data_IF_168720142530
#
_entry.id   IF_168720142530
#
_cell.length_a   1.000
_cell.length_b   1.000
_cell.length_c   1.000
_cell.angle_alpha   90.00
_cell.angle_beta   90.00
_cell.angle_gamma   90.00
#
_symmetry.space_group_name_H-M   'P 1'
#
loop_
_entity.id
_entity.type
_entity.pdbx_description
1 polymer ?
#
# COMPACT_ATOMS: atom_id res chain seq x y z
N UNK A 1 11.27 -1.27 -9.83
CA UNK A 1 10.49 -0.98 -8.31
C UNK A 1 10.66 -1.92 -7.63
N UNK A 2 9.78 -1.77 -5.92
CA UNK A 2 10.61 -2.81 -4.91
C UNK A 2 9.88 -4.18 -5.10
N UNK A 3 8.58 -4.27 -6.12
CA UNK A 3 7.61 -5.35 -6.00
C UNK A 3 8.44 -6.81 -5.95
N UNK A 4 9.58 -6.54 -6.34
CA UNK A 4 10.16 -8.02 -6.76
C UNK A 4 11.15 -8.40 -5.34
N UNK A 5 10.27 -7.77 -4.00
CA UNK A 5 10.75 -8.02 -2.51
C UNK A 5 9.79 -8.86 -1.63
N UNK A 6 9.64 -9.43 -0.58
CA UNK A 6 8.71 -10.08 0.39
C UNK A 6 7.85 -8.95 0.68
N UNK A 7 7.86 -7.85 0.26
CA UNK A 7 6.94 -6.58 1.21
C UNK A 7 5.59 -7.13 0.79
N UNK A 8 5.72 -8.22 0.27
CA UNK A 8 3.76 -8.68 0.21
C UNK A 8 4.54 -10.08 -0.75
N UNK A 9 3.12 -11.41 -0.10
CA UNK A 9 3.23 -12.18 -0.87
C UNK A 9 3.59 -12.17 -2.77
N UNK A 10 4.11 -12.65 -3.14
CA UNK A 10 4.38 -12.74 -4.46
C UNK A 10 3.15 -13.84 -5.18
N UNK A 11 2.15 -13.05 -5.71
CA UNK A 11 1.23 -14.08 -6.27
C UNK A 11 -0.03 -13.75 -5.98
N UNK A 12 -1.42 -14.55 -5.81
CA UNK A 12 -1.65 -15.88 -6.18
C UNK A 12 -0.78 -16.15 -7.89
N UNK A 13 -0.27 -17.32 -7.18
CA UNK A 13 0.21 -18.03 -8.98
C UNK A 13 -0.68 -19.23 -9.02
N UNK A 14 -1.10 -19.32 -10.37
CA UNK A 14 -2.16 -20.65 -10.65
C UNK A 14 -1.03 -21.65 -10.79
N UNK A 15 -1.87 -22.84 -11.17
CA UNK A 15 -1.15 -23.98 -11.32
C UNK A 15 -0.12 -23.99 -12.47
N UNK A 16 -1.26 -23.72 -13.74
CA UNK A 16 -0.12 -23.39 -14.90
C UNK A 16 0.61 -22.26 -14.66
N UNK A 17 0.30 -21.52 -14.27
CA UNK A 17 1.86 -20.48 -14.16
C UNK A 17 2.79 -21.18 -13.14
N UNK A 18 2.62 -21.97 -12.27
CA UNK A 18 3.33 -22.84 -11.76
C UNK A 18 4.50 -24.03 -12.54
N UNK A 19 3.68 -24.51 -13.12
CA UNK A 19 4.36 -25.35 -13.89
C UNK A 19 5.94 -24.86 -14.72
N UNK A 20 5.01 -23.92 -15.43
CA UNK A 20 5.94 -22.91 -16.47
C UNK A 20 7.34 -22.10 -15.77
N UNK A 21 6.96 -22.02 -14.40
CA UNK A 21 8.05 -20.73 -14.03
C UNK A 21 9.15 -22.18 -13.41
N UNK A 22 8.37 -23.33 -12.94
CA UNK A 22 9.42 -24.55 -12.52
C UNK A 22 10.25 -25.02 -13.30
N UNK A 23 9.68 -24.62 -15.32
CA UNK A 23 10.89 -24.90 -16.02
C UNK A 23 12.29 -24.02 -16.13
N UNK A 24 12.03 -22.52 -15.78
CA UNK A 24 12.64 -21.85 -15.53
C UNK A 24 13.76 -22.09 -14.34
N UNK A 25 13.13 -22.82 -12.99
CA UNK A 25 13.71 -22.60 -12.19
C UNK A 25 13.36 -23.35 -10.99
N UNK A 26 13.40 -24.78 -10.72
CA UNK A 26 12.69 -25.27 -9.79
C UNK A 26 12.17 -25.24 -8.47
N UNK A 27 11.09 -25.25 -7.68
CA UNK A 27 11.37 -24.91 -6.44
C UNK A 27 10.80 -23.46 -6.57
N UNK A 28 10.47 -22.51 -7.45
CA UNK A 28 10.62 -21.14 -7.34
C UNK A 28 9.33 -21.00 -6.43
N UNK A 29 8.28 -21.94 -6.62
CA UNK A 29 7.25 -21.59 -5.71
C UNK A 29 6.35 -21.90 -4.41
N UNK A 30 5.83 -21.68 -3.73
CA UNK A 30 5.74 -22.72 -2.15
C UNK A 30 4.04 -22.16 -2.06
N UNK A 31 3.29 -22.53 -0.97
CA UNK A 31 2.10 -22.74 -0.46
C UNK A 31 2.53 -21.43 0.43
N UNK A 32 1.57 -20.11 0.80
CA UNK A 32 1.53 -19.53 2.03
C UNK A 32 0.45 -19.30 2.79
N UNK A 33 0.62 -20.07 3.75
CA UNK A 33 -0.64 -20.51 4.15
C UNK A 33 -1.61 -18.74 4.82
N UNK A 34 -0.89 -17.35 4.88
CA UNK A 34 -1.32 -16.75 5.17
C UNK A 34 -2.55 -15.83 3.60
N UNK A 35 -1.91 -16.18 2.87
CA UNK A 35 -2.02 -15.76 1.32
C UNK A 35 -3.47 -16.95 0.80
N UNK A 36 -3.42 -18.33 1.64
CA UNK A 36 -4.45 -19.42 1.30
C UNK A 36 -3.74 -19.74 -0.38
N UNK A 37 -2.58 -19.59 -0.56
CA UNK A 37 -2.07 -19.56 -2.47
C UNK A 37 -1.52 -20.03 -2.33
N UNK A 38 -0.64 -20.58 -3.71
CA UNK A 38 0.78 -20.56 -4.09
C UNK A 38 1.01 -19.07 -4.60
N UNK A 39 2.67 -18.89 -4.22
CA UNK A 39 2.60 -17.52 -4.39
C UNK A 39 4.78 -18.02 -4.79
N UNK A 40 5.26 -16.94 -5.46
CA UNK A 40 6.60 -17.05 -5.22
C UNK A 40 7.41 -16.79 -4.04
N UNK A 41 8.49 -17.93 -4.05
CA UNK A 41 9.13 -18.16 -2.67
C UNK A 41 10.13 -16.80 -3.01
N UNK A 42 10.65 -16.51 -1.76
CA UNK A 42 11.58 -15.22 -1.78
C UNK A 42 12.84 -15.77 -1.61
N UNK A 43 14.03 -15.29 -1.83
CA UNK A 43 15.26 -15.74 -1.20
C UNK A 43 15.93 -15.10 -0.19
N UNK A 44 16.91 -15.52 0.55
CA UNK A 44 17.06 -15.07 2.18
C UNK A 44 17.34 -13.91 2.38
N UNK A 45 17.59 -13.33 0.84
CA UNK A 45 17.72 -11.66 1.58
C UNK A 45 16.04 -10.90 0.96
N UNK A 46 15.40 -11.77 1.16
CA UNK A 46 14.13 -11.04 0.96
C UNK A 46 13.64 -10.66 -0.48
N UNK A 47 14.22 -11.10 -1.49
CA UNK A 47 14.15 -10.35 -2.92
C UNK A 47 13.27 -11.77 -3.87
N UNK A 48 13.14 -11.51 -4.50
CA UNK A 48 12.68 -12.55 -5.97
C UNK A 48 13.35 -12.85 -6.78
N UNK A 49 13.34 -14.05 -6.87
CA UNK A 49 14.39 -15.27 -7.32
C UNK A 49 15.02 -15.66 -8.90
N UNK A 50 13.75 -14.36 -9.12
CA UNK A 50 13.98 -14.07 -10.70
C UNK A 50 14.61 -12.51 -11.17
N UNK A 51 14.66 -11.58 -9.93
CA UNK A 51 15.48 -10.29 -9.25
C UNK A 51 16.88 -10.47 -9.95
N UNK A 52 17.69 -10.02 -10.92
CA UNK A 52 19.04 -10.17 -11.42
C UNK A 52 19.89 -9.42 -10.25
N UNK A 53 21.22 -9.46 -10.35
CA UNK A 53 22.48 -8.43 -9.86
C UNK A 53 21.89 -7.34 -10.44
N UNK A 54 21.61 -7.00 -11.74
CA UNK A 54 21.32 -5.47 -12.44
C UNK A 54 19.65 -4.84 -11.96
N UNK A 55 19.24 -5.34 -11.24
CA UNK A 55 17.66 -5.80 -10.72
C UNK A 55 16.59 -5.38 -11.72
N UNK A 56 16.67 -6.04 -13.17
CA UNK A 56 15.87 -6.52 -13.57
C UNK A 56 15.34 -7.98 -13.84
N UNK A 57 14.06 -7.72 -13.93
CA UNK A 57 13.62 -9.17 -13.55
C UNK A 57 13.52 -9.91 -14.78
N UNK A 58 14.26 -10.74 -14.49
CA UNK A 58 14.91 -12.05 -15.20
C UNK A 58 13.39 -12.48 -16.27
N UNK A 59 12.41 -12.93 -15.70
CA UNK A 59 10.97 -12.73 -16.38
C UNK A 59 10.37 -11.99 -17.26
N UNK A 60 11.27 -10.57 -17.47
CA UNK A 60 10.83 -9.58 -18.80
C UNK A 60 11.75 -10.04 -20.09
N UNK A 61 12.39 -10.30 -19.89
CA UNK A 61 12.90 -10.89 -21.39
C UNK A 61 12.52 -12.26 -21.92
N UNK A 62 12.68 -13.15 -21.53
CA UNK A 62 11.65 -14.41 -22.08
C UNK A 62 10.67 -14.56 -22.84
N UNK A 63 10.08 -14.90 -24.34
CA UNK A 63 8.99 -14.46 -24.83
C UNK A 63 8.02 -13.53 -24.57
N UNK A 64 8.65 -12.24 -24.22
CA UNK A 64 8.20 -11.12 -23.86
C UNK A 64 7.43 -11.13 -23.10
N UNK A 65 7.37 -11.57 -22.08
CA UNK A 65 7.33 -11.81 -21.04
C UNK A 65 6.34 -12.67 -20.73
N UNK A 66 5.65 -13.77 -20.95
CA UNK A 66 4.76 -14.65 -21.38
C UNK A 66 4.97 -15.89 -20.13
N UNK A 67 6.14 -15.57 -19.31
CA UNK A 67 6.74 -16.44 -18.12
C UNK A 67 6.38 -15.95 -17.20
N UNK A 68 6.43 -14.60 -16.99
CA UNK A 68 6.07 -13.54 -15.99
C UNK A 68 4.63 -13.84 -15.18
N UNK A 69 4.36 -14.18 -14.07
CA UNK A 69 2.93 -14.64 -13.25
C UNK A 69 2.00 -12.74 -14.08
N UNK A 70 0.87 -13.71 -13.62
CA UNK A 70 -0.10 -12.53 -13.66
C UNK A 70 -0.22 -11.39 -12.77
N UNK A 71 -0.16 -12.14 -11.60
CA UNK A 71 0.07 -10.98 -10.39
C UNK A 71 1.04 -10.13 -10.39
N UNK A 72 2.12 -10.20 -11.33
CA UNK A 72 3.49 -9.81 -10.98
C UNK A 72 2.91 -8.66 -12.40
N UNK A 73 2.75 -9.15 -13.83
CA UNK A 73 2.07 -7.94 -14.91
C UNK A 73 1.05 -7.11 -14.38
N UNK A 74 0.02 -7.17 -13.13
CA UNK A 74 -0.53 -6.19 -12.63
C UNK A 74 -0.05 -5.17 -11.71
N UNK A 75 0.69 -5.65 -11.23
CA UNK A 75 1.51 -4.62 -10.13
C UNK A 75 1.79 -3.27 -10.76
N UNK A 76 1.47 -2.00 -10.72
CA UNK A 76 0.72 -1.56 -8.77
C UNK A 76 -0.88 -1.40 -9.07
N UNK A 77 -1.27 -1.80 -10.48
CA UNK A 77 -2.40 -1.22 -10.30
C UNK A 77 -3.66 -2.32 -9.59
N UNK A 78 -3.94 -1.70 -8.87
CA UNK A 78 -5.58 -2.38 -8.26
C UNK A 78 -6.61 -1.98 -9.10
N UNK A 79 -7.72 -3.06 -9.45
CA UNK A 79 -9.34 -2.83 -10.24
C UNK A 79 -10.19 -2.82 -8.69
N UNK A 80 -11.47 -2.09 -8.65
CA UNK A 80 -12.39 -2.05 -8.06
C UNK A 80 -14.07 -2.05 -9.40
N UNK A 81 -14.84 -3.15 -8.66
CA UNK A 81 -15.75 -2.94 -9.41
C UNK A 81 -16.77 -2.43 -8.71
N UNK A 82 -17.14 -1.47 -9.15
CA UNK A 82 -18.88 -0.41 -8.54
C UNK A 82 -19.69 -0.12 -9.07
N UNK A 83 -20.91 0.20 -8.97
CA UNK A 83 -22.00 -0.02 -9.83
C UNK A 83 -22.03 1.04 -10.87
N UNK A 84 -20.77 2.01 -10.77
CA UNK A 84 -20.87 3.20 -11.76
C UNK A 84 -19.48 2.45 -12.92
N UNK A 85 -19.66 1.63 -12.51
CA UNK A 85 -18.28 0.91 -14.19
C UNK A 85 -17.15 0.62 -12.74
N UNK A 86 -15.89 0.15 -14.14
CA UNK A 86 -14.65 -0.25 -13.23
C UNK A 86 -13.69 1.13 -12.04
N UNK A 87 -13.13 0.89 -11.60
CA UNK A 87 -12.31 2.15 -11.13
C UNK A 87 -10.43 1.43 -11.05
N UNK A 88 -9.44 2.36 -11.60
CA UNK A 88 -8.09 2.00 -11.74
C UNK A 88 -7.59 2.65 -11.03
N UNK A 89 -6.80 1.93 -9.85
CA UNK A 89 -5.58 2.89 -8.80
C UNK A 89 -4.66 2.01 -8.81
N UNK A 90 -3.95 2.81 -8.32
CA UNK A 90 -2.07 2.63 -7.67
C UNK A 90 -2.34 2.31 -6.76
N UNK A 91 -1.14 1.22 -6.50
CA UNK A 91 -0.64 0.62 -4.75
C UNK A 91 0.58 1.51 -4.41
N UNK A 92 0.84 2.43 -3.78
CA UNK A 92 1.73 3.25 -2.97
C UNK A 92 2.81 2.26 -2.36
N UNK A 93 2.98 1.41 -2.35
CA UNK A 93 3.87 0.17 -2.34
C UNK A 93 4.88 0.01 -3.58
N UNK A 94 4.78 1.11 -4.70
CA UNK A 94 5.79 0.96 -5.72
C UNK A 94 6.46 2.37 -5.31
N UNK A 95 8.01 2.58 -5.46
CA UNK A 95 8.77 3.62 -5.33
C UNK A 95 8.67 4.41 -6.41
N UNK A 96 8.54 4.06 -7.89
CA UNK A 96 8.67 4.15 -8.74
C UNK A 96 7.13 5.51 -8.99
N UNK A 97 5.99 5.25 -8.28
CA UNK A 97 4.28 5.91 -8.10
C UNK A 97 4.89 6.68 -7.00
N UNK A 98 5.90 7.24 -5.88
CA UNK A 98 5.91 7.81 -4.98
C UNK A 98 6.88 8.92 -5.32
N UNK A 99 7.78 8.42 -6.02
CA UNK A 99 9.03 9.18 -5.99
C UNK A 99 9.08 9.86 -7.56
N UNK A 100 8.78 11.53 -7.43
CA UNK A 100 9.10 12.48 -8.70
C UNK A 100 7.48 12.57 -9.31
N UNK A 101 7.85 13.28 -10.28
CA UNK A 101 6.21 13.60 -11.32
C UNK A 101 6.04 12.58 -12.48
N UNK A 102 5.25 11.67 -12.28
CA UNK A 102 4.63 11.10 -13.19
C UNK A 102 3.31 11.59 -13.76
N UNK A 103 3.06 11.10 -15.13
CA UNK A 103 2.03 11.30 -15.82
C UNK A 103 1.16 10.46 -15.03
N UNK A 104 -0.66 11.33 -15.66
CA UNK A 104 -1.53 10.58 -15.15
C UNK A 104 -2.03 9.16 -15.75
N UNK A 105 -2.55 8.76 -15.04
CA UNK A 105 -2.69 7.10 -14.70
C UNK A 105 -4.41 7.16 -15.74
N UNK A 106 -4.03 6.52 -17.11
CA UNK A 106 -5.50 6.62 -18.23
C UNK A 106 -5.96 5.15 -18.65
N UNK A 107 -6.65 5.01 -18.37
CA UNK A 107 -7.51 3.89 -18.81
C UNK A 107 -6.84 3.22 -19.96
N UNK A 108 -6.43 3.82 -21.21
CA UNK A 108 -5.85 3.51 -22.20
C UNK A 108 -4.39 2.49 -21.76
N UNK A 109 -3.80 3.33 -20.79
CA UNK A 109 -2.24 2.85 -20.39
C UNK A 109 -2.59 1.49 -19.43
N UNK A 110 -3.35 1.83 -18.38
CA UNK A 110 -3.91 0.19 -17.38
C UNK A 110 -4.39 -0.38 -18.56
N UNK A 111 -5.00 -0.57 -19.08
CA UNK A 111 -5.84 -1.47 -19.39
C UNK A 111 -4.83 -2.79 -19.85
N UNK A 112 -3.89 -2.37 -21.06
CA UNK A 112 -3.04 -3.47 -21.49
C UNK A 112 -2.10 -4.46 -20.07
N UNK A 113 -2.12 -3.98 -19.45
CA UNK A 113 -0.91 -4.51 -17.62
C UNK A 113 -2.52 -5.20 -17.14
N UNK A 114 -3.88 -5.38 -17.24
CA UNK A 114 -4.89 -5.40 -16.38
C UNK A 114 -5.81 -6.39 -17.25
N UNK A 115 -5.53 -6.57 -18.21
CA UNK A 115 -6.06 -7.67 -19.38
C UNK A 115 -5.20 -8.56 -20.00
N UNK A 116 -4.19 -8.87 -19.67
CA UNK A 116 -3.07 -10.12 -20.02
C UNK A 116 -3.54 -11.33 -20.12
N UNK A 117 -4.26 -11.85 -21.22
CA UNK A 117 -4.45 -13.28 -21.32
C UNK A 117 -5.79 -13.56 -20.74
N UNK A 118 -6.51 -12.85 -20.10
CA UNK A 118 -7.60 -13.00 -19.81
C UNK A 118 -9.18 -11.99 -19.28
N UNK A 119 -10.31 -11.94 -19.19
CA UNK A 119 -11.15 -10.98 -18.71
C UNK A 119 -10.67 -10.31 -17.60
N UNK A 120 -10.95 -8.70 -17.45
CA UNK A 120 -10.69 -8.14 -16.62
C UNK A 120 -10.91 -8.69 -15.51
N UNK A 121 -10.35 -8.95 -14.16
CA UNK A 121 -10.67 -9.60 -12.50
C UNK A 121 -10.92 -8.33 -12.24
N UNK A 122 -11.93 -8.00 -11.14
CA UNK A 122 -11.40 -6.91 -10.25
C UNK A 122 -10.75 -7.56 -8.74
N UNK A 123 -10.09 -6.93 -7.97
CA UNK A 123 -9.31 -6.85 -6.85
C UNK A 123 -10.12 -6.80 -5.76
N UNK A 124 -11.53 -5.84 -5.89
CA UNK A 124 -12.54 -5.84 -4.85
C UNK A 124 -13.17 -5.28 -5.10
N UNK A 125 -15.11 -5.32 -5.31
CA UNK A 125 -16.41 -5.14 -5.25
C UNK A 125 -17.05 -4.30 -4.41
N UNK A 126 -17.95 -3.27 -4.95
CA UNK A 126 -18.94 -2.64 -3.61
C UNK A 126 -20.39 -2.95 -4.45
N UNK A 127 -21.03 -2.77 -3.70
CA UNK A 127 -22.62 -2.39 -3.68
C UNK A 127 -23.03 -1.77 -4.19
N UNK A 128 -24.15 -1.58 -4.31
CA UNK A 128 -25.30 -0.20 -4.48
C UNK A 128 -25.29 0.81 -3.15
N UNK A 129 -25.16 0.12 -1.93
CA UNK A 129 -24.84 0.93 -0.84
C UNK A 129 -23.40 0.77 -0.30
N UNK A 130 -23.51 1.97 0.58
CA UNK A 130 -21.97 2.50 1.29
C UNK A 130 -22.16 2.97 2.65
N UNK A 131 -21.77 2.15 3.80
CA UNK A 131 -21.77 2.99 5.00
C UNK A 131 -21.13 4.29 5.44
N UNK A 132 -21.62 4.94 5.41
CA UNK A 132 -20.98 6.83 5.87
C UNK A 132 -20.25 6.79 7.36
N UNK A 133 -21.31 6.34 8.24
CA UNK A 133 -21.34 5.93 9.71
C UNK A 133 -21.84 4.91 10.08
N UNK A 134 -21.29 4.18 10.70
CA UNK A 134 -21.75 3.09 11.80
C UNK A 134 -23.58 3.06 11.76
N UNK A 135 -24.07 4.15 12.31
CA UNK A 135 -25.52 4.36 11.53
C UNK A 135 -25.87 4.70 10.30
N UNK A 136 -25.73 5.12 9.27
CA UNK A 136 -25.87 5.64 8.31
C UNK A 136 -25.41 5.00 7.07
N UNK A 137 -25.98 4.14 5.96
CA UNK A 137 -25.63 4.09 5.08
C UNK A 137 -26.89 4.49 3.80
N UNK A 138 -26.11 4.71 2.77
CA UNK A 138 -26.59 5.81 1.81
C UNK A 138 -26.16 4.99 0.37
N UNK A 139 -27.29 5.40 -0.69
CA UNK A 139 -26.83 4.94 -2.04
C UNK A 139 -25.33 5.41 -2.55
N UNK A 140 -25.13 4.41 -3.63
CA UNK A 140 -23.30 4.65 -3.84
C UNK A 140 -23.69 6.12 -4.66
N UNK A 141 -24.39 6.53 -5.88
CA UNK A 141 -24.87 7.92 -6.21
C UNK A 141 -24.29 8.86 -5.12
N UNK A 142 -25.07 8.73 -3.43
CA UNK A 142 -24.80 10.06 -2.33
C UNK A 142 -23.72 9.61 -2.01
N UNK A 143 -23.31 8.43 -1.89
CA UNK A 143 -21.92 8.21 -1.17
C UNK A 143 -20.68 9.11 -2.17
N UNK A 144 -21.04 9.05 -3.16
CA UNK A 144 -19.73 9.97 -4.77
C UNK A 144 -20.00 11.27 -4.46
N UNK A 145 -20.78 12.06 -3.61
CA UNK A 145 -20.85 13.06 -3.63
C UNK A 145 -19.80 13.79 -2.38
N UNK A 146 -20.05 12.79 -1.08
CA UNK A 146 -19.50 13.04 -0.08
C UNK A 146 -17.88 12.45 -0.46
N UNK A 147 -17.86 11.77 -1.37
CA UNK A 147 -16.30 11.07 -1.81
C UNK A 147 -15.46 12.06 -2.89
N UNK A 148 -16.34 13.10 -3.37
CA UNK A 148 -15.62 13.97 -4.53
C UNK A 148 -15.11 15.52 -3.53
N UNK A 149 -16.23 15.50 -2.50
CA UNK A 149 -15.76 16.47 -1.84
C UNK A 149 -14.21 16.27 -1.08
N UNK A 150 -14.44 15.15 -0.59
CA UNK A 150 -12.81 14.80 0.01
C UNK A 150 -12.01 15.11 -1.14
N UNK A 151 -11.98 14.14 -2.25
CA UNK A 151 -11.34 14.30 -3.39
C UNK A 151 -10.66 15.68 -3.38
N UNK A 152 -11.83 16.61 -3.53
CA UNK A 152 -11.57 17.69 -4.38
C UNK A 152 -10.72 18.64 -3.32
N UNK A 153 -11.01 18.42 -2.28
CA UNK A 153 -9.99 18.88 -1.13
C UNK A 153 -8.37 18.38 -0.89
N UNK A 154 -8.04 17.32 -1.38
CA UNK A 154 -7.25 16.70 -1.35
C UNK A 154 -6.49 17.37 -2.59
N UNK A 155 -7.02 17.59 -3.75
CA UNK A 155 -6.43 17.93 -5.07
C UNK A 155 -6.77 19.79 -4.85
N UNK A 156 -6.90 20.56 -3.78
CA UNK A 156 -6.73 21.59 -3.50
C UNK A 156 -5.33 22.05 -2.77
N UNK A 157 -4.70 23.17 -2.60
CA UNK A 157 -3.88 23.79 -1.74
C UNK A 157 -3.72 24.05 -0.38
N UNK A 158 -5.68 23.20 0.30
CA UNK A 158 -5.16 23.61 1.57
C UNK A 158 -4.25 22.59 1.95
N UNK A 159 -3.80 22.68 3.56
CA UNK A 159 -3.50 22.16 4.36
C UNK A 159 -4.10 20.35 4.23
N UNK A 160 -3.40 19.29 4.81
CA UNK A 160 -3.63 17.97 4.24
C UNK A 160 -5.21 17.75 5.62
N UNK A 161 -4.31 18.18 7.00
CA UNK A 161 -5.05 17.89 8.14
C UNK A 161 -6.43 18.55 7.68
N UNK A 162 -6.58 19.88 7.09
CA UNK A 162 -7.76 20.55 7.04
C UNK A 162 -8.52 19.94 5.96
N UNK A 163 -8.05 19.00 5.32
CA UNK A 163 -9.00 18.15 3.99
C UNK A 163 -8.99 16.80 4.56
N UNK A 164 -8.57 16.63 5.24
CA UNK A 164 -9.39 14.74 5.64
C UNK A 164 -10.11 15.86 7.05
N UNK A 165 -10.46 16.58 7.69
CA UNK A 165 -10.97 16.99 8.67
C UNK A 165 -11.51 16.60 9.76
N UNK A 166 -10.25 15.36 10.11
CA UNK A 166 -10.19 14.51 11.32
C UNK A 166 -9.24 14.51 12.63
N UNK A 167 -8.89 14.51 13.64
CA UNK A 167 -8.09 14.52 14.38
C UNK A 167 -7.20 13.20 13.95
N UNK A 168 -6.32 12.86 14.38
CA UNK A 168 -5.50 11.61 14.50
C UNK A 168 -5.38 11.13 15.76
N UNK A 169 -5.48 9.39 15.29
CA UNK A 169 -5.68 8.47 17.00
C UNK A 169 -6.69 8.88 17.81
N UNK A 170 -7.78 8.95 17.25
CA UNK A 170 -9.17 8.26 17.60
C UNK A 170 -9.51 7.66 19.18
N UNK A 171 -10.41 7.72 19.62
CA UNK A 171 -10.42 6.95 20.94
C UNK A 171 -10.65 5.32 20.37
N UNK A 172 -10.42 4.15 20.70
CA UNK A 172 -10.98 3.07 20.22
C UNK A 172 -11.43 2.33 21.30
N UNK A 173 -12.28 1.46 20.84
CA UNK A 173 -13.41 0.76 21.83
C UNK A 173 -12.44 -0.71 22.38
N UNK A 174 -12.20 -0.49 22.92
CA UNK A 174 -11.69 -1.51 24.42
C UNK A 174 -9.86 -1.72 23.88
N UNK A 175 -9.56 -0.94 23.98
CA UNK A 175 -8.08 -0.87 23.51
C UNK A 175 -7.54 0.57 23.37
N UNK A 176 -6.50 1.01 24.33
CA UNK A 176 -5.71 2.00 23.86
C UNK A 176 -4.41 1.94 22.61
N UNK A 177 -4.56 3.05 22.50
CA UNK A 177 -2.82 3.43 20.97
C UNK A 177 -1.67 2.68 21.77
N UNK A 178 -1.24 3.05 22.87
CA UNK A 178 -0.24 2.03 23.24
C UNK A 178 -0.01 0.95 23.19
N UNK A 179 -1.03 -0.06 23.19
CA UNK A 179 -1.16 -1.81 23.38
C UNK A 179 -1.60 -1.87 21.85
N UNK A 180 -1.59 -1.11 21.37
CA UNK A 180 -2.04 -1.59 19.55
C UNK A 180 -0.08 -1.72 18.94
N UNK A 181 0.51 -0.94 19.36
CA UNK A 181 1.75 -1.04 19.50
C UNK A 181 2.64 -2.40 19.78
N UNK A 182 2.13 -3.35 20.47
CA UNK A 182 2.84 -4.48 20.72
C UNK A 182 2.09 -5.61 19.97
N UNK A 183 0.84 -5.26 19.72
CA UNK A 183 0.19 -5.64 18.90
C UNK A 183 0.13 -5.94 17.66
N UNK A 184 0.67 -5.09 17.05
CA UNK A 184 0.98 -4.77 15.31
C UNK A 184 1.88 -6.20 15.21
N UNK A 185 3.05 -5.71 15.72
CA UNK A 185 4.55 -6.90 15.90
C UNK A 185 4.41 -8.39 16.52
N UNK A 186 3.16 -8.54 16.47
CA UNK A 186 2.91 -10.03 17.44
C UNK A 186 3.30 -11.21 16.36
N UNK A 187 4.22 -12.20 16.64
CA UNK A 187 4.60 -13.33 15.84
C UNK A 187 5.44 -13.32 15.35
N UNK A 188 6.20 -11.63 15.11
CA UNK A 188 7.40 -11.48 14.63
C UNK A 188 7.47 -11.78 13.17
N UNK A 189 9.01 -11.91 12.51
CA UNK A 189 9.15 -12.23 11.31
C UNK A 189 10.54 -11.38 10.69
N UNK A 190 10.86 -11.88 9.65
CA UNK A 190 12.74 -11.40 9.35
C UNK A 190 11.95 -10.71 8.06
N UNK A 191 10.66 -10.56 7.29
CA UNK A 191 10.34 -10.33 6.26
C UNK A 191 10.24 -8.55 6.20
N UNK A 192 11.02 -8.15 5.12
CA UNK A 192 10.46 -6.03 4.55
C UNK A 192 8.84 -5.74 5.20
N UNK A 193 7.81 -6.91 5.36
CA UNK A 193 6.49 -6.62 5.81
C UNK A 193 6.29 -6.66 7.38
N UNK A 194 7.26 -7.32 7.89
CA UNK A 194 7.74 -7.23 9.53
C UNK A 194 8.54 -5.57 9.60
N UNK A 195 9.60 -5.51 9.02
CA UNK A 195 9.94 -4.15 8.88
C UNK A 195 9.19 -3.38 9.13
N UNK A 196 8.06 -2.99 8.35
CA UNK A 196 7.28 -2.09 8.21
C UNK A 196 6.16 -2.00 9.66
N UNK A 197 6.16 -3.31 10.00
CA UNK A 197 4.90 -3.32 11.24
C UNK A 197 5.64 -3.20 12.56
N UNK A 198 7.00 -3.51 12.69
CA UNK A 198 8.07 -3.00 13.56
C UNK A 198 8.49 -1.29 13.57
N UNK A 199 8.56 -0.73 12.83
CA UNK A 199 8.71 0.64 12.53
C UNK A 199 7.06 1.12 12.95
N UNK A 200 6.13 0.68 12.61
CA UNK A 200 4.97 1.30 12.54
C UNK A 200 4.36 1.61 14.69
N UNK A 201 5.28 0.10 14.82
CA UNK A 201 4.62 -0.37 16.29
C UNK A 201 5.71 0.62 17.08
N UNK A 202 7.08 0.86 16.35
CA UNK A 202 7.81 1.84 17.21
C UNK A 202 7.50 3.29 17.35
N UNK A 203 6.76 3.73 16.27
CA UNK A 203 6.40 4.97 16.20
C UNK A 203 5.17 5.26 16.97
N UNK A 204 3.84 4.42 17.39
CA UNK A 204 3.49 3.97 18.14
C UNK A 204 3.64 4.55 19.46
N UNK A 205 5.08 3.29 19.99
CA UNK A 205 5.81 3.23 21.53
C UNK A 205 6.24 4.81 21.97
N UNK A 206 6.99 5.04 20.65
CA UNK A 206 7.52 6.49 21.14
C UNK A 206 6.27 7.71 21.60
N UNK A 207 5.19 7.70 20.41
CA UNK A 207 4.06 8.90 20.57
C UNK A 207 3.22 8.87 21.90
N UNK A 208 2.75 7.18 22.54
CA UNK A 208 2.27 6.67 23.45
C UNK A 208 2.86 6.58 24.80
N UNK A 209 3.76 5.73 25.01
CA UNK A 209 4.79 5.41 25.86
C UNK A 209 6.08 6.04 25.90
N UNK A 210 6.46 6.68 25.47
CA UNK A 210 7.66 7.90 25.50
C UNK A 210 9.14 6.96 25.11
N UNK A 211 8.93 5.72 24.24
CA UNK A 211 9.90 5.09 24.06
C UNK A 211 10.54 5.37 23.39
N UNK A 212 12.28 5.50 23.70
CA UNK A 212 12.73 5.64 22.42
C UNK A 212 13.06 4.97 20.76
N UNK A 213 12.57 5.56 19.43
CA UNK A 213 12.68 4.79 18.53
C UNK A 213 14.08 3.84 18.36
N UNK A 214 13.78 2.68 17.98
CA UNK A 214 15.06 2.12 17.49
C UNK A 214 15.82 2.70 16.24
N UNK A 215 16.84 2.39 16.13
CA UNK A 215 17.57 2.54 15.00
C UNK A 215 16.60 2.10 14.24
N UNK A 216 16.92 3.33 13.23
CA UNK A 216 15.78 3.41 11.90
C UNK A 216 16.62 2.10 10.56
N UNK A 217 16.34 1.57 10.22
CA UNK A 217 17.27 0.58 9.13
C UNK A 217 16.17 1.33 7.72
N UNK A 218 16.81 0.54 6.75
CA UNK A 218 16.30 1.21 5.41
C UNK A 218 16.00 -0.05 4.17
N UNK A 219 15.45 -0.39 4.32
CA UNK A 219 15.41 -1.66 3.75
C UNK A 219 14.84 -1.55 2.44
N UNK A 220 14.02 -0.64 1.87
CA UNK A 220 13.76 -0.27 0.61
C UNK A 220 14.67 0.94 0.13
N UNK A 221 15.69 0.91 0.52
CA UNK A 221 16.62 2.33 0.08
C UNK A 221 17.08 2.01 -1.35
N UNK A 222 17.59 1.26 -1.51
CA UNK A 222 18.00 0.96 -3.31
C UNK A 222 16.83 1.55 -4.23
N UNK A 223 15.81 0.93 -3.65
CA UNK A 223 14.46 0.42 -4.57
C UNK A 223 14.01 2.48 -4.84
N UNK A 224 14.23 3.59 -3.89
CA UNK A 224 14.21 4.37 -3.57
C UNK A 224 15.18 5.13 -4.65
N UNK A 225 16.60 5.31 -4.17
CA UNK A 225 17.55 5.41 -4.83
C UNK A 225 17.64 5.50 -6.24
N UNK A 226 17.05 4.31 -6.94
CA UNK A 226 16.91 4.00 -8.43
C UNK A 226 15.81 4.90 -8.79
N UNK A 227 14.66 5.02 -7.92
CA UNK A 227 13.87 6.05 -8.41
C UNK A 227 13.93 7.19 -8.35
N UNK A 228 14.71 7.95 -7.81
CA UNK A 228 15.31 9.53 -7.49
C UNK A 228 16.00 9.61 -8.43
N UNK A 229 17.05 8.50 -8.76
CA UNK A 229 18.35 8.85 -10.24
C UNK A 229 17.45 9.02 -10.92
N UNK A 230 15.93 9.06 -11.85
CA UNK A 230 15.54 9.04 -13.20
C UNK A 230 14.16 10.12 -12.38
N UNK A 231 14.06 10.74 -11.45
CA UNK A 231 13.10 11.23 -11.07
C UNK A 231 13.50 12.93 -10.72
N UNK A 232 12.82 14.07 -11.16
CA UNK A 232 12.25 14.76 -10.44
C UNK A 232 12.47 15.49 -8.77
N UNK A 233 12.36 16.01 -8.12
CA UNK A 233 11.83 16.17 -6.96
C UNK A 233 10.10 17.01 -6.81
N UNK A 234 9.38 16.28 -6.21
CA UNK A 234 8.16 16.87 -6.16
C UNK A 234 7.47 17.41 -4.60
N UNK A 235 7.09 18.32 -4.40
CA UNK A 235 6.38 18.41 -3.46
C UNK A 235 5.92 17.90 -2.39
N UNK A 236 5.98 17.79 -1.07
CA UNK A 236 6.34 16.71 -0.28
C UNK A 236 4.23 16.75 0.15
N UNK A 237 4.11 17.74 -0.18
CA UNK A 237 2.29 17.52 0.73
C UNK A 237 1.66 16.28 -0.63
N UNK A 238 2.60 16.62 -2.36
CA UNK A 238 1.18 15.98 -3.35
C UNK A 238 1.42 14.20 -2.97
N UNK A 239 3.04 14.02 -2.65
CA UNK A 239 3.28 12.70 -2.26
C UNK A 239 2.27 12.08 -1.30
N UNK A 240 1.63 12.57 -0.57
CA UNK A 240 0.77 12.35 0.68
C UNK A 240 -0.98 12.61 -0.14
N UNK A 241 -0.64 13.82 -0.78
CA UNK A 241 -2.28 14.22 -1.21
C UNK A 241 -2.58 12.89 -2.40
N UNK A 242 -1.44 12.68 -3.14
CA UNK A 242 -1.88 11.59 -4.37
C UNK A 242 -2.60 9.90 -3.30
N UNK A 243 -1.62 9.77 -2.51
CA UNK A 243 -1.78 8.47 -1.76
C UNK A 243 -2.88 8.61 -1.06
N UNK A 244 -3.72 9.57 0.15
CA UNK A 244 -4.51 9.61 0.13
C UNK A 244 -6.10 9.21 -1.08
N UNK A 245 -5.64 10.51 -2.12
CA UNK A 245 -6.30 10.28 -2.90
C UNK A 245 -6.85 8.44 -3.73
N UNK A 246 -6.01 8.16 -3.99
CA UNK A 246 -5.66 6.34 -4.45
C UNK A 246 -6.28 5.93 -3.11
N UNK A 247 -6.06 5.81 -2.16
CA UNK A 247 -6.79 5.01 -1.13
C UNK A 247 -8.39 5.57 -0.75
N UNK A 248 -8.78 6.29 -0.54
CA UNK A 248 -10.33 7.09 -0.99
C UNK A 248 -10.75 6.54 -2.03
N UNK A 249 -10.19 6.96 -3.38
CA UNK A 249 -10.46 5.99 -4.53
C UNK A 249 -10.49 4.79 -5.24
N UNK A 250 -9.57 3.73 -4.43
CA UNK A 250 -9.84 2.49 -4.31
C UNK A 250 -10.84 1.64 -3.77
N UNK A 251 -11.48 2.02 -2.58
CA UNK A 251 -12.91 1.94 -1.63
C UNK A 251 -12.34 0.52 -1.29
N UNK A 252 -11.03 -0.12 -1.04
CA UNK A 252 -10.61 -1.18 -0.37
C UNK A 252 -10.55 -1.36 0.56
N UNK A 253 -10.93 -0.20 1.53
CA UNK A 253 -11.08 -0.24 3.28
C UNK A 253 -12.95 -0.22 3.41
N UNK A 254 -13.48 -0.73 2.47
CA UNK A 254 -14.97 -1.04 2.53
C UNK A 254 -15.16 -2.11 3.25
N UNK A 255 -14.53 -3.05 3.20
CA UNK A 255 -14.86 -4.83 3.91
C UNK A 255 -15.38 -3.84 5.77
N UNK A 256 -13.98 -3.53 5.81
CA UNK A 256 -13.73 -3.59 7.59
C UNK A 256 -13.91 -2.08 7.74
N UNK A 257 -14.39 -1.01 7.27
CA UNK A 257 -14.11 0.66 7.35
C UNK A 257 -15.90 1.10 7.06
N UNK A 258 -16.16 2.07 7.79
CA UNK A 258 -17.20 3.08 7.13
C UNK A 258 -16.28 4.59 6.74
N UNK A 259 -17.00 5.13 5.83
CA UNK A 259 -16.34 6.52 5.25
C UNK A 259 -15.78 7.30 6.47
N UNK A 260 -16.82 7.32 7.24
CA UNK A 260 -15.69 8.02 8.53
C UNK A 260 -14.51 7.80 9.66
N UNK A 261 -15.10 6.47 9.99
CA UNK A 261 -13.55 5.43 10.09
C UNK A 261 -12.55 5.67 9.11
N UNK A 262 -12.10 6.05 7.78
CA UNK A 262 -11.86 5.32 6.95
C UNK A 262 -10.72 6.98 6.96
N UNK A 263 -11.99 8.26 6.98
CA UNK A 263 -11.31 9.33 7.01
C UNK A 263 -10.26 9.58 8.46
N UNK A 264 -10.26 8.80 9.75
CA UNK A 264 -9.65 9.04 10.90
C UNK A 264 -8.82 8.05 10.92
N UNK A 265 -8.81 7.31 9.88
CA UNK A 265 -7.62 6.11 9.47
C UNK A 265 -6.48 6.72 8.51
N UNK A 266 -6.90 7.58 7.50
CA UNK A 266 -5.81 8.30 7.20
C UNK A 266 -5.42 9.68 7.83
N UNK A 267 -6.28 10.31 8.42
CA UNK A 267 -5.68 11.43 9.83
C UNK A 267 -4.46 10.50 10.92
N UNK A 268 -4.55 9.53 10.93
CA UNK A 268 -3.73 8.85 11.73
C UNK A 268 -2.48 8.01 10.78
N UNK A 269 -3.06 7.24 9.78
CA UNK A 269 -1.71 7.16 8.76
C UNK A 269 -0.78 8.42 8.32
N UNK A 270 -1.54 9.32 8.19
CA UNK A 270 -0.93 10.94 8.00
C UNK A 270 0.29 11.10 9.22
N UNK A 271 -0.16 11.32 10.42
CA UNK A 271 0.53 11.94 11.51
C UNK A 271 1.60 10.94 11.51
N UNK A 272 1.18 9.77 11.58
CA UNK A 272 2.51 8.15 11.35
C UNK A 272 3.59 8.20 10.30
N UNK A 273 2.94 8.95 8.97
CA UNK A 273 3.95 9.22 7.60
C UNK A 273 5.14 10.39 8.16
N UNK A 274 4.24 11.78 9.11
CA UNK A 274 4.89 12.55 8.99
C UNK A 274 6.00 12.58 10.59
N UNK A 275 5.81 11.38 11.21
CA UNK A 275 6.51 11.14 12.36
C UNK A 275 7.64 10.45 12.26
N UNK A 276 7.84 9.72 10.82
CA UNK A 276 8.76 9.09 10.04
C UNK A 276 9.91 9.71 9.35
N UNK A 277 8.91 10.62 8.36
CA UNK A 277 9.73 11.29 7.50
C UNK A 277 10.88 12.52 8.25
N UNK A 278 11.04 12.98 9.39
CA UNK A 278 12.50 13.15 9.55
C UNK A 278 13.41 12.38 10.24
N UNK A 279 13.01 11.44 10.41
CA UNK A 279 14.18 9.65 10.70
C UNK A 279 14.11 9.59 9.34
N UNK A 280 13.55 9.73 8.42
CA UNK A 280 14.27 9.45 6.71
C UNK A 280 14.78 10.54 6.22
N UNK A 281 14.91 11.56 6.72
CA UNK A 281 15.59 12.85 6.32
C UNK A 281 17.30 12.68 7.31
N UNK A 282 17.29 12.58 8.22
CA UNK A 282 18.40 12.92 8.94
C UNK A 282 19.51 11.04 8.16
N UNK A 283 18.70 10.29 8.07
CA UNK A 283 19.47 8.96 7.38
C UNK A 283 19.89 9.77 5.56
N UNK A 284 19.76 10.93 5.24
CA UNK A 284 20.08 11.29 3.87
C UNK A 284 19.26 11.63 3.19
N UNK A 285 18.17 10.90 3.00
CA UNK A 285 16.60 10.80 2.32
C UNK A 285 16.31 12.33 1.60
N UNK A 286 16.34 12.87 0.44
CA UNK A 286 15.72 13.98 0.27
C UNK A 286 14.35 13.93 0.61
N UNK A 287 13.68 15.26 1.12
CA UNK A 287 12.54 15.26 1.30
C UNK A 287 11.06 14.38 0.93
N UNK A 288 11.29 14.59 -0.49
CA UNK A 288 10.14 14.01 -1.14
C UNK A 288 10.12 12.74 -1.09
N UNK A 289 11.44 11.81 -1.23
CA UNK A 289 11.50 10.58 -1.17
C UNK A 289 11.45 10.01 0.62
N UNK A 290 11.79 10.85 1.42
CA UNK A 290 11.67 10.36 3.29
C UNK A 290 10.11 10.08 3.09
N UNK A 291 8.95 11.38 2.49
CA UNK A 291 7.67 11.34 2.51
C UNK A 291 7.60 9.95 1.78
N UNK A 292 7.68 9.44 0.27
CA UNK A 292 7.56 8.66 0.23
C UNK A 292 8.07 6.97 0.45
N UNK A 293 8.52 7.05 1.20
CA UNK A 293 9.69 5.72 1.73
C UNK A 293 8.09 6.28 3.07
N UNK A 294 8.53 7.13 4.00
CA UNK A 294 7.21 7.00 5.00
C UNK A 294 5.64 6.75 4.53
N UNK A 295 5.32 6.94 3.14
CA UNK A 295 3.90 6.51 2.26
C UNK A 295 4.30 4.96 2.79
N UNK A 296 4.99 4.17 1.75
CA UNK A 296 5.00 3.00 1.78
C UNK A 296 5.14 2.43 3.36
N UNK A 297 5.85 2.47 4.21
CA UNK A 297 6.30 1.83 5.39
C UNK A 297 4.56 2.14 6.06
N UNK A 298 4.12 3.37 5.97
CA UNK A 298 2.76 2.98 6.60
C UNK A 298 1.51 2.56 5.77
N UNK A 299 1.59 2.66 4.38
CA UNK A 299 0.85 1.85 3.63
C UNK A 299 0.81 0.30 3.58
N UNK A 300 2.23 0.01 3.62
CA UNK A 300 2.51 -1.35 3.80
C UNK A 300 1.82 -1.85 5.26
N UNK A 301 2.33 -1.38 6.65
CA UNK A 301 2.04 -2.31 8.23
C UNK A 301 0.22 -2.09 7.93
N UNK A 302 -0.24 -1.07 7.34
CA UNK A 302 -1.61 -0.75 7.70
C UNK A 302 -2.48 -1.21 6.31
N UNK A 303 -1.91 -2.37 5.56
CA UNK A 303 -2.63 -3.37 5.08
C UNK A 303 -2.76 -4.61 5.84
N UNK A 304 -2.26 -4.70 7.04
CA UNK A 304 -2.60 -6.11 7.46
C UNK A 304 -3.93 -5.91 8.11
N UNK A 305 -3.87 -7.22 8.38
CA UNK A 305 -5.51 -7.89 9.06
C UNK A 305 -5.63 -6.63 10.28
N UNK A 306 -4.51 -6.79 11.51
CA UNK A 306 -4.47 -6.53 12.41
C UNK A 306 -4.73 -4.77 12.45
N UNK A 307 -4.21 -3.97 11.40
CA UNK A 307 -4.40 -2.75 11.44
C UNK A 307 -6.08 -2.70 10.67
N UNK A 308 -6.21 -3.55 10.27
CA UNK A 308 -8.00 -3.96 9.86
C UNK A 308 -8.56 -3.33 11.36
N UNK A 309 -8.73 -4.40 12.19
CA UNK A 309 -9.12 -4.06 13.38
C UNK A 309 -9.34 -3.30 14.36
N UNK A 310 -7.74 -2.48 14.20
CA UNK A 310 -7.65 -1.09 15.04
C UNK A 310 -9.18 -0.26 13.96
N UNK A 311 -8.82 0.08 13.04
CA UNK A 311 -10.03 0.78 12.27
C UNK A 311 -11.26 0.80 12.75
N UNK A 312 -11.92 -0.92 12.39
CA UNK A 312 -12.84 -1.17 13.14
C UNK A 312 -13.41 -0.79 14.47
N UNK A 313 -12.42 -0.40 15.43
CA UNK A 313 -12.62 -0.45 16.64
C UNK A 313 -12.38 1.12 17.03
N UNK A 314 -12.25 1.96 15.87
CA UNK A 314 -12.10 3.54 15.85
C UNK A 314 -13.78 4.49 16.32
N UNK A 315 -13.78 4.71 17.36
CA UNK A 315 -15.01 5.20 17.76
C UNK A 315 -15.19 6.24 17.27
N UNK A 316 -16.62 6.28 16.17
CA UNK A 316 -17.22 7.20 15.66
C UNK A 316 -17.90 8.52 16.43
#
# INVERSE_FOLDING_TARGET
GICCSDLHALGPVSREERKRLAMVHPGVTGYDALAGAHVLAVRLDGTCPFLREDQLCALHEPMGGLLKPKSCHRFPLGVTATPAGGRVVVEHRCSCLNVGVGEPLTVERAEPQLTVGVRLRPSHGVGDRMRLSKRRTVGFKRYREEEQRLLDALASAVPLEEAIDREPFPKLDGREWSEIADWLDRGGGDSRFHDALRLVGGLLRHRFSGVRLSKLERPWKLGFERATARSEARPVRDVYATWFADHVWSLFWTPHATFEQMRRDLATRYALARDLEPHLRRLGARADVAAAEAVLVVDLATSSERWHAVVEAMLE
#
